data_IF_390541366577
#
_entry.id   IF_390541366577
#
_cell.length_a   1.000
_cell.length_b   1.000
_cell.length_c   1.000
_cell.angle_alpha   90.00
_cell.angle_beta   90.00
_cell.angle_gamma   90.00
#
_symmetry.space_group_name_H-M   'P 1'
#
loop_
_entity.id
_entity.type
_entity.pdbx_description
1 polymer ?
#
# COMPACT_ATOMS: atom_id res chain seq x y z
N UNK A 1 8.56 -33.30 -15.86
CA UNK A 1 9.53 -33.46 -14.62
C UNK A 1 10.30 -32.26 -14.85
N UNK A 2 10.34 -31.45 -13.16
CA UNK A 2 11.40 -30.10 -13.24
C UNK A 2 12.78 -30.20 -13.23
N UNK A 3 13.48 -29.72 -14.08
CA UNK A 3 15.04 -29.72 -13.85
C UNK A 3 15.53 -29.10 -12.95
N UNK A 4 16.65 -29.83 -12.00
CA UNK A 4 17.25 -29.22 -10.73
C UNK A 4 17.41 -27.81 -10.68
N UNK A 5 18.54 -27.61 -11.52
CA UNK A 5 18.63 -26.27 -11.71
C UNK A 5 17.20 -24.68 -11.43
N UNK A 6 16.40 -25.37 -12.30
CA UNK A 6 14.97 -24.52 -12.10
C UNK A 6 14.40 -24.63 -10.60
N UNK A 7 14.18 -25.86 -9.88
CA UNK A 7 14.10 -26.37 -8.92
C UNK A 7 14.69 -25.06 -7.66
N UNK A 8 15.94 -24.83 -8.09
CA UNK A 8 16.95 -24.22 -6.85
C UNK A 8 16.67 -22.75 -7.36
N UNK A 9 16.61 -22.21 -9.01
CA UNK A 9 16.29 -20.97 -9.05
C UNK A 9 14.77 -20.37 -8.18
N UNK A 10 13.87 -21.28 -8.51
CA UNK A 10 12.72 -20.94 -8.03
C UNK A 10 12.78 -21.16 -6.79
N UNK A 11 13.73 -22.03 -5.90
CA UNK A 11 13.82 -21.75 -4.01
C UNK A 11 14.72 -20.56 -3.83
N UNK A 12 15.10 -19.97 -4.70
CA UNK A 12 16.50 -18.83 -4.39
C UNK A 12 14.68 -17.53 -4.37
N UNK A 13 14.38 -17.70 -5.21
CA UNK A 13 13.42 -16.87 -5.38
C UNK A 13 11.85 -16.72 -4.52
N UNK A 14 11.51 -17.83 -3.77
CA UNK A 14 10.81 -18.41 -2.45
C UNK A 14 11.19 -17.62 -1.43
N UNK A 15 12.78 -17.06 -0.78
CA UNK A 15 13.83 -16.63 0.06
C UNK A 15 13.49 -15.52 0.03
N UNK A 16 13.47 -14.77 -1.42
CA UNK A 16 13.50 -13.41 -1.36
C UNK A 16 12.06 -12.56 -1.79
N UNK A 17 10.99 -13.54 -1.62
CA UNK A 17 9.63 -13.64 -1.85
C UNK A 17 9.08 -12.71 -3.00
N UNK A 18 10.08 -13.16 -4.59
CA UNK A 18 9.44 -12.76 -5.46
C UNK A 18 9.17 -13.86 -6.72
N UNK A 19 8.92 -14.87 -5.60
CA UNK A 19 8.24 -15.86 -6.50
C UNK A 19 6.91 -16.07 -6.48
N UNK A 20 5.76 -15.75 -7.83
CA UNK A 20 4.26 -16.02 -7.33
C UNK A 20 3.53 -16.91 -7.52
N UNK A 21 2.49 -17.42 -6.97
CA UNK A 21 2.15 -18.37 -5.93
C UNK A 21 1.76 -19.07 -6.95
N UNK A 22 1.52 -19.18 -8.41
CA UNK A 22 0.94 -20.12 -9.39
C UNK A 22 2.47 -21.03 -9.56
N UNK A 23 3.78 -20.42 -9.62
CA UNK A 23 4.93 -21.10 -9.30
C UNK A 23 5.34 -21.94 -7.90
N UNK A 24 5.00 -20.75 -6.88
CA UNK A 24 4.90 -21.77 -5.78
C UNK A 24 4.43 -23.02 -5.59
N UNK A 25 2.97 -23.12 -6.11
CA UNK A 25 1.82 -24.57 -6.08
C UNK A 25 2.90 -25.60 -7.11
N UNK A 26 3.30 -24.97 -8.14
CA UNK A 26 3.87 -26.78 -8.89
C UNK A 26 5.30 -26.32 -8.04
N UNK A 27 5.97 -25.99 -7.51
CA UNK A 27 7.64 -26.07 -6.59
C UNK A 27 7.14 -27.07 -5.68
N UNK A 28 6.03 -26.74 -4.74
CA UNK A 28 6.12 -28.04 -4.02
C UNK A 28 4.78 -29.03 -4.62
N UNK A 29 4.64 -29.04 -5.39
CA UNK A 29 4.12 -30.26 -5.86
C UNK A 29 5.11 -31.51 -6.58
N UNK A 30 6.63 -30.50 -6.41
CA UNK A 30 7.50 -31.77 -6.93
C UNK A 30 8.45 -32.15 -5.16
N UNK A 31 8.70 -33.17 -4.95
CA UNK A 31 8.90 -33.85 -3.83
C UNK A 31 10.20 -33.61 -3.90
N UNK A 32 11.36 -33.57 -4.73
CA UNK A 32 12.93 -32.98 -5.05
C UNK A 32 12.79 -31.69 -4.34
N UNK A 33 12.12 -31.00 -3.87
CA UNK A 33 12.10 -29.39 -3.69
C UNK A 33 12.61 -29.47 -1.96
N UNK A 34 11.38 -30.74 -1.17
CA UNK A 34 11.83 -30.57 0.37
C UNK A 34 13.88 -31.60 0.33
N UNK A 35 13.89 -32.01 -0.52
CA UNK A 35 15.70 -32.46 -0.40
C UNK A 35 16.35 -31.39 -0.29
N UNK A 36 16.44 -30.26 -1.25
CA UNK A 36 16.62 -29.18 -1.52
C UNK A 36 16.59 -28.31 -0.70
N UNK A 37 15.08 -28.43 -0.19
CA UNK A 37 15.10 -27.10 1.42
C UNK A 37 15.29 -27.39 2.81
N UNK A 38 16.00 -29.03 2.48
CA UNK A 38 17.05 -29.38 3.87
C UNK A 38 18.10 -29.08 3.74
N UNK A 39 18.71 -28.67 2.39
CA UNK A 39 19.96 -29.26 1.81
C UNK A 39 20.50 -27.26 2.57
N UNK A 40 19.49 -26.52 1.54
CA UNK A 40 19.88 -25.38 1.67
C UNK A 40 19.86 -24.26 3.32
N UNK A 41 18.66 -25.07 4.17
CA UNK A 41 18.59 -25.10 5.53
C UNK A 41 19.46 -25.20 6.45
N UNK A 42 20.55 -26.34 5.94
CA UNK A 42 21.44 -27.13 6.43
C UNK A 42 22.79 -26.05 6.67
N UNK A 43 22.91 -25.52 5.20
CA UNK A 43 23.81 -24.46 4.71
C UNK A 43 23.54 -23.08 5.15
N UNK A 44 22.59 -22.77 5.58
CA UNK A 44 21.87 -21.45 6.18
C UNK A 44 22.43 -21.73 7.82
N UNK A 45 21.83 -22.97 8.46
CA UNK A 45 22.73 -22.95 9.81
C UNK A 45 24.38 -23.22 10.40
N UNK A 46 24.54 -23.77 8.80
CA UNK A 46 26.27 -23.86 9.25
C UNK A 46 26.96 -21.89 8.80
N UNK A 47 26.09 -21.43 8.41
CA UNK A 47 26.79 -19.66 8.35
C UNK A 47 26.41 -19.35 10.08
N UNK A 48 27.04 -18.84 10.84
CA UNK A 48 27.02 -18.47 11.89
C UNK A 48 26.29 -17.34 11.70
N UNK A 49 25.20 -17.38 12.70
CA UNK A 49 24.34 -15.83 12.74
C UNK A 49 25.37 -14.79 13.04
N UNK A 50 25.17 -13.93 12.58
CA UNK A 50 26.16 -12.63 12.91
C UNK A 50 25.81 -12.81 14.35
N UNK A 51 26.47 -12.07 14.93
CA UNK A 51 26.24 -11.72 16.83
C UNK A 51 25.93 -10.32 16.98
N UNK A 52 25.49 -9.76 16.04
CA UNK A 52 25.04 -8.19 15.45
C UNK A 52 23.55 -8.44 16.21
N UNK A 53 23.49 -7.96 17.21
CA UNK A 53 22.03 -7.58 18.21
C UNK A 53 21.94 -6.95 17.77
N UNK A 54 20.52 -6.90 17.27
CA UNK A 54 19.17 -6.28 16.31
C UNK A 54 19.20 -4.41 16.70
N UNK A 55 19.49 -3.60 16.30
CA UNK A 55 19.24 -2.27 17.34
C UNK A 55 17.79 -2.45 18.05
N UNK A 56 17.72 -2.06 19.10
CA UNK A 56 17.09 -1.99 19.74
C UNK A 56 15.40 -1.26 19.24
N UNK A 57 15.98 0.43 18.36
CA UNK A 57 15.09 0.04 17.73
C UNK A 57 14.66 -0.18 16.46
N UNK A 58 15.52 -1.08 15.81
CA UNK A 58 14.66 -1.55 14.39
C UNK A 58 13.43 -2.70 15.38
N UNK A 59 13.39 -3.19 16.34
CA UNK A 59 13.22 -4.42 16.79
C UNK A 59 11.67 -3.59 17.45
N UNK A 60 11.48 -2.72 17.93
CA UNK A 60 10.72 -2.04 18.17
C UNK A 60 9.58 -1.18 16.83
N UNK A 61 10.17 -0.70 16.07
CA UNK A 61 9.70 -0.51 14.80
C UNK A 61 9.19 -1.35 14.36
N UNK A 62 9.36 -2.91 14.33
CA UNK A 62 9.35 -3.80 13.43
C UNK A 62 7.88 -4.11 13.75
N UNK A 63 7.76 -4.56 15.35
CA UNK A 63 6.77 -4.75 16.48
C UNK A 63 5.67 -3.45 16.05
N UNK A 64 5.80 -2.27 16.12
CA UNK A 64 4.79 -1.68 15.76
C UNK A 64 4.45 -1.52 14.50
N UNK A 65 5.24 -2.26 13.06
CA UNK A 65 4.78 -2.66 12.04
C UNK A 65 3.93 -3.56 12.01
N UNK A 66 4.06 -4.59 12.54
CA UNK A 66 3.50 -5.95 12.83
C UNK A 66 1.88 -5.63 13.55
N UNK A 67 2.10 -4.93 13.98
CA UNK A 67 0.47 -4.66 15.48
C UNK A 67 -0.34 -3.79 14.13
N UNK A 68 0.23 -2.91 13.50
CA UNK A 68 -0.65 -2.13 12.45
C UNK A 68 -1.24 -3.06 11.17
N UNK A 69 -0.32 -3.96 10.85
CA UNK A 69 -1.25 -4.78 10.02
C UNK A 69 -2.01 -5.89 10.27
N UNK A 70 -2.05 -6.07 11.94
CA UNK A 70 -2.50 -7.03 12.24
C UNK A 70 -4.45 -6.37 12.85
N UNK A 71 -3.96 -5.00 12.88
CA UNK A 71 -5.26 -4.02 12.99
C UNK A 71 -5.98 -4.16 11.80
N UNK A 72 -5.43 -3.35 10.65
CA UNK A 72 -6.43 -3.56 8.93
C UNK A 72 -6.81 -4.28 8.74
N UNK A 73 -6.98 -5.60 9.41
CA UNK A 73 -7.76 -7.11 8.84
C UNK A 73 -9.00 -7.37 9.49
N UNK A 74 -9.43 -6.24 10.68
CA UNK A 74 -10.82 -6.08 11.53
C UNK A 74 -11.66 -5.92 10.75
N UNK A 75 -12.24 -5.71 9.81
CA UNK A 75 -13.23 -5.67 9.44
C UNK A 75 -13.37 -6.54 7.77
N UNK A 76 -14.87 -7.45 7.65
CA UNK A 76 -14.98 -8.06 6.34
C UNK A 76 -15.51 -7.43 5.54
N UNK A 77 -14.73 -7.13 4.55
CA UNK A 77 -15.27 -5.90 2.96
C UNK A 77 -16.39 -6.76 2.92
N UNK A 78 -17.33 -7.41 3.52
CA UNK A 78 -18.68 -7.99 3.19
C UNK A 78 -20.01 -7.19 3.80
N UNK A 79 -19.23 -6.09 4.78
CA UNK A 79 -20.36 -5.81 5.59
C UNK A 79 -20.19 -3.75 5.14
N UNK A 80 -19.41 -3.44 4.13
CA UNK A 80 -19.35 -2.41 3.97
C UNK A 80 -20.19 -1.50 3.03
N UNK A 81 -20.40 -2.35 2.14
CA UNK A 81 -21.72 -2.40 1.26
C UNK A 81 -23.14 -2.02 1.46
N UNK A 82 -23.91 -2.92 2.95
CA UNK A 82 -24.94 -2.35 3.10
C UNK A 82 -25.06 -0.98 3.70
N UNK A 83 -23.79 -1.03 4.67
CA UNK A 83 -23.70 0.04 5.52
C UNK A 83 -23.42 1.76 4.49
N UNK A 84 -22.67 1.57 3.54
CA UNK A 84 -22.84 2.60 2.45
C UNK A 84 -24.19 2.49 1.73
N UNK A 85 -24.53 1.65 1.43
CA UNK A 85 -26.31 1.77 0.64
C UNK A 85 -26.92 2.88 1.62
N UNK A 86 -26.82 2.18 3.19
CA UNK A 86 -27.53 3.03 3.82
C UNK A 86 -27.76 4.17 4.06
N UNK A 87 -26.11 4.73 4.19
CA UNK A 87 -25.99 6.08 4.35
C UNK A 87 -26.28 6.73 3.32
N UNK A 88 -26.28 6.04 1.86
CA UNK A 88 -26.65 7.00 0.87
C UNK A 88 -28.41 7.19 0.95
N UNK A 89 -29.15 6.16 1.20
CA UNK A 89 -30.42 6.30 1.46
C UNK A 89 -31.02 7.25 2.52
N UNK A 90 -29.63 7.72 3.61
CA UNK A 90 -30.32 8.13 4.30
C UNK A 90 -29.81 9.83 4.09
N UNK A 91 -28.84 10.14 3.63
CA UNK A 91 -28.67 11.48 2.45
C UNK A 91 -29.88 11.53 1.53
N UNK A 92 -30.14 10.52 0.85
CA UNK A 92 -31.46 11.05 -0.25
C UNK A 92 -32.70 11.01 0.49
N UNK A 93 -33.19 10.50 1.77
CA UNK A 93 -34.06 11.14 2.79
C UNK A 93 -33.81 12.70 3.37
N UNK A 94 -32.79 12.99 3.65
CA UNK A 94 -32.37 13.93 4.30
C UNK A 94 -32.66 14.85 2.92
N UNK A 95 -31.97 14.63 1.99
CA UNK A 95 -32.10 16.59 1.09
C UNK A 95 -33.64 16.21 0.25
N UNK A 96 -34.51 15.09 0.36
CA UNK A 96 -36.06 14.81 -0.12
C UNK A 96 -36.50 15.83 1.13
N UNK A 97 -36.51 15.74 2.19
CA UNK A 97 -36.91 16.39 2.97
C UNK A 97 -36.62 17.74 3.16
N UNK A 98 -35.72 18.32 3.47
CA UNK A 98 -35.55 19.53 2.98
C UNK A 98 -35.65 20.52 1.67
N UNK A 99 -35.84 19.48 0.57
CA UNK A 99 -36.23 19.86 -0.68
C UNK A 99 -37.91 20.26 -0.43
N UNK A 100 -38.76 20.11 0.44
CA UNK A 100 -40.03 20.22 0.83
C UNK A 100 -39.98 21.74 1.80
N UNK A 101 -39.11 22.11 1.63
CA UNK A 101 -38.58 23.92 2.22
C UNK A 101 -38.44 24.99 1.57
N UNK A 102 -39.17 25.26 0.55
CA UNK A 102 -38.88 26.60 -0.41
C UNK A 102 -37.93 26.28 -1.71
N UNK A 103 -38.67 26.43 -2.80
CA UNK A 103 -38.34 26.66 -3.89
C UNK A 103 -37.78 27.77 -4.33
N UNK A 104 -36.24 27.01 -4.34
CA UNK A 104 -34.94 28.02 -4.91
C UNK A 104 -34.26 27.63 -5.73
N UNK A 105 -34.41 26.77 -6.88
CA UNK A 105 -33.86 26.59 -8.44
C UNK A 105 -32.14 27.35 -8.42
N UNK A 106 -31.27 26.90 -7.67
CA UNK A 106 -29.76 26.58 -7.97
C UNK A 106 -29.39 25.86 -8.66
N UNK A 107 -28.78 26.50 -9.80
CA UNK A 107 -28.20 25.65 -10.52
C UNK A 107 -27.23 24.58 -9.91
N UNK A 108 -27.09 22.80 -9.60
CA UNK A 108 -25.99 22.00 -9.09
C UNK A 108 -24.61 22.40 -9.86
N UNK A 109 -24.81 22.81 -10.83
CA UNK A 109 -23.77 22.78 -11.85
C UNK A 109 -22.79 23.51 -11.22
N UNK A 110 -23.05 24.84 -10.93
CA UNK A 110 -22.34 25.63 -10.06
C UNK A 110 -21.37 25.39 -8.69
N UNK A 111 -21.73 24.53 -8.08
CA UNK A 111 -21.35 23.79 -6.76
C UNK A 111 -20.51 22.94 -7.34
N UNK A 112 -20.78 21.99 -8.34
CA UNK A 112 -19.40 21.52 -8.87
C UNK A 112 -18.26 21.67 -9.47
N UNK A 113 -18.25 22.97 -10.01
CA UNK A 113 -17.14 23.84 -10.36
C UNK A 113 -16.22 24.64 -9.32
N UNK A 114 -17.21 25.01 -8.77
CA UNK A 114 -16.39 25.77 -7.45
C UNK A 114 -16.15 24.32 -6.57
N UNK A 115 -16.08 24.00 -6.81
CA UNK A 115 -15.71 23.02 -5.24
C UNK A 115 -13.85 22.27 -6.23
N UNK A 116 -14.29 21.83 -7.14
CA UNK A 116 -12.86 21.44 -8.14
C UNK A 116 -11.61 22.50 -8.57
N UNK A 117 -12.08 23.87 -8.25
CA UNK A 117 -11.22 25.39 -8.65
C UNK A 117 -10.82 25.24 -7.23
N UNK A 118 -11.51 24.92 -5.83
CA UNK A 118 -10.85 25.43 -4.40
C UNK A 118 -10.12 23.92 -4.34
N UNK A 119 -10.37 23.12 -4.73
CA UNK A 119 -8.77 21.84 -4.47
C UNK A 119 -7.65 22.44 -5.14
N UNK A 120 -7.93 23.03 -6.96
CA UNK A 120 -7.17 23.32 -7.26
C UNK A 120 -6.04 24.50 -6.60
N UNK A 121 -6.54 25.38 -6.44
CA UNK A 121 -6.01 26.91 -5.56
C UNK A 121 -5.13 26.20 -4.17
N UNK A 122 -6.13 25.70 -3.93
CA UNK A 122 -5.28 24.87 -2.17
C UNK A 122 -4.13 23.62 -2.39
N UNK A 123 -3.97 23.04 -3.71
CA UNK A 123 -3.03 21.87 -4.48
C UNK A 123 -1.87 22.62 -4.78
N UNK A 124 -2.25 24.02 -5.86
CA UNK A 124 -1.24 24.96 -6.01
C UNK A 124 -0.48 25.60 -5.07
N UNK A 125 -1.20 26.27 -3.90
CA UNK A 125 -0.53 27.00 -2.87
C UNK A 125 0.28 25.81 -2.29
N UNK A 126 -0.26 24.38 -2.03
CA UNK A 126 0.69 23.09 -1.18
C UNK A 126 2.05 23.18 -1.81
N UNK A 127 1.92 23.28 -3.32
CA UNK A 127 2.90 22.80 -4.28
C UNK A 127 4.20 23.87 -4.37
N UNK A 128 3.39 25.11 -4.03
CA UNK A 128 4.72 26.40 -4.32
C UNK A 128 5.05 26.35 -2.61
N UNK A 129 4.63 25.95 -1.45
CA UNK A 129 4.96 26.09 -0.47
C UNK A 129 6.10 24.28 -0.49
N UNK A 130 5.66 23.62 -0.87
CA UNK A 130 6.53 22.24 -0.94
C UNK A 130 7.96 22.80 -2.40
N UNK A 131 7.77 23.77 -3.48
CA UNK A 131 8.86 24.27 -3.87
C UNK A 131 10.20 24.81 -2.99
N UNK A 132 9.49 25.23 -2.40
CA UNK A 132 10.13 27.01 -1.36
C UNK A 132 10.43 25.92 -0.24
N UNK A 133 10.15 24.82 0.05
CA UNK A 133 11.04 23.80 1.15
C UNK A 133 12.24 23.45 0.43
N UNK A 134 11.93 23.18 -0.92
CA UNK A 134 13.46 22.15 -1.43
C UNK A 134 14.28 23.04 -1.73
N UNK A 135 13.67 24.22 -2.30
CA UNK A 135 15.11 25.77 -2.74
C UNK A 135 15.73 25.80 -1.09
N UNK A 136 14.87 25.98 -0.24
CA UNK A 136 15.28 26.05 0.87
C UNK A 136 16.41 25.17 1.54
N UNK A 137 16.18 23.90 1.20
CA UNK A 137 16.79 22.73 1.63
C UNK A 137 18.22 22.11 0.66
N UNK A 138 17.81 22.39 -0.56
CA UNK A 138 19.11 22.60 -1.87
C UNK A 138 20.03 23.34 -1.66
N UNK A 139 19.75 24.46 -1.14
CA UNK A 139 20.56 25.68 -0.90
C UNK A 139 21.51 26.18 -2.83
N UNK A 140 20.94 25.98 -3.63
CA UNK A 140 21.87 25.94 -5.08
C UNK A 140 20.01 25.92 -5.92
N UNK A 141 19.94 26.93 -6.69
CA UNK A 141 19.04 27.30 -7.76
C UNK A 141 18.99 25.93 -8.89
N UNK A 142 17.92 24.83 -8.33
CA UNK A 142 17.74 23.36 -9.25
C UNK A 142 17.36 24.65 -10.53
N UNK A 143 18.90 24.71 -11.45
CA UNK A 143 19.18 24.76 -13.35
C UNK A 143 18.08 23.24 -14.18
N UNK A 144 17.33 23.47 -13.59
CA UNK A 144 16.45 22.23 -14.09
C UNK A 144 16.85 22.46 -15.99
N UNK A 145 17.89 22.14 -16.53
CA UNK A 145 18.39 22.33 -17.93
C UNK A 145 17.64 21.40 -19.13
N UNK A 146 17.17 22.07 -19.32
CA UNK A 146 16.16 21.09 -20.52
C UNK A 146 17.12 20.00 -21.34
N UNK A 147 17.14 19.00 -21.11
CA UNK A 147 17.89 18.14 -22.26
C UNK A 147 16.43 16.73 -22.95
#
# INVERSE_FOLDING_TARGET
>A
MMKTKQIEKWLLLEQTGELSERKRRLLNACPKTEVKRAELKALCGAVAPSDAEPSPWAATRINARLQTQRRSILLPLRVWKPILALAACLTLVVTTLDFKSDSSAVPVAAVAAGEVDVWNVQFEEDLVELESLILAISGDPLDIMEM
#
